data_IF_978694336329
#
_entry.id   IF_978694336329
#
_cell.length_a   1.000
_cell.length_b   1.000
_cell.length_c   1.000
_cell.angle_alpha   90.00
_cell.angle_beta   90.00
_cell.angle_gamma   90.00
#
_symmetry.space_group_name_H-M   'P 1'
#
loop_
_entity.id
_entity.type
_entity.pdbx_description
1 polymer ?
#
# COMPACT_ATOMS: atom_id res chain seq x y z
N UNK A 1 96.83 0.50 9.13
CA UNK A 1 96.27 1.09 9.69
C UNK A 1 94.47 0.34 8.86
N UNK A 2 93.46 -0.32 9.68
CA UNK A 2 93.20 -0.19 11.71
C UNK A 2 92.25 -0.79 11.47
N UNK A 3 92.48 -2.34 11.93
CA UNK A 3 91.47 -2.96 12.91
C UNK A 3 90.44 -3.47 11.77
N UNK A 4 89.38 -4.72 12.23
CA UNK A 4 88.83 -5.53 13.08
C UNK A 4 87.69 -4.82 13.56
N UNK A 5 86.97 -6.26 13.37
CA UNK A 5 87.03 -7.61 14.41
C UNK A 5 85.23 -7.46 14.67
N UNK A 6 84.95 -9.28 13.95
CA UNK A 6 84.32 -9.92 14.96
C UNK A 6 82.49 -9.76 14.97
N UNK A 7 81.53 -10.13 15.21
CA UNK A 7 80.76 -11.89 15.62
C UNK A 7 79.94 -12.18 14.32
N UNK A 8 79.10 -13.48 14.47
CA UNK A 8 78.93 -14.82 14.94
C UNK A 8 78.05 -15.70 14.47
N UNK A 9 77.71 -16.93 14.34
CA UNK A 9 78.99 -18.45 14.80
C UNK A 9 78.75 -19.16 13.38
N UNK A 10 79.30 -20.70 13.49
CA UNK A 10 78.58 -21.39 13.10
C UNK A 10 78.25 -22.53 13.85
N UNK A 11 77.84 -23.86 14.01
CA UNK A 11 78.02 -24.73 13.07
C UNK A 11 76.99 -25.76 12.73
N UNK A 12 77.14 -26.25 11.62
CA UNK A 12 77.14 -28.22 11.57
C UNK A 12 75.51 -28.71 11.46
N UNK A 13 75.37 -29.38 10.91
CA UNK A 13 74.85 -30.87 10.63
C UNK A 13 74.23 -31.02 9.18
N UNK A 14 74.67 -32.55 9.11
CA UNK A 14 74.96 -33.44 7.97
C UNK A 14 73.73 -33.97 7.16
N UNK A 15 73.65 -34.03 6.24
CA UNK A 15 73.11 -35.66 5.23
C UNK A 15 71.66 -35.86 5.26
N UNK A 16 71.34 -35.76 4.01
CA UNK A 16 70.52 -36.86 3.21
C UNK A 16 70.45 -36.64 2.11
N UNK A 17 70.00 -38.31 0.84
CA UNK A 17 70.16 -38.07 -0.18
C UNK A 17 69.18 -39.11 -0.75
N UNK A 18 68.00 -38.46 -1.30
CA UNK A 18 67.66 -39.40 -1.96
C UNK A 18 66.62 -38.92 -3.25
N UNK A 19 66.46 -39.33 -5.00
CA UNK A 19 66.34 -39.03 -5.91
C UNK A 19 64.68 -39.78 -5.79
N UNK A 20 64.18 -38.65 -6.17
CA UNK A 20 62.31 -38.72 -6.24
C UNK A 20 62.28 -39.61 -7.67
N UNK A 21 62.12 -40.76 -8.24
CA UNK A 21 61.66 -41.55 -9.64
C UNK A 21 60.32 -41.27 -9.37
N UNK A 22 59.73 -40.34 -10.32
CA UNK A 22 58.12 -40.06 -10.22
C UNK A 22 57.63 -40.94 -11.68
N UNK A 23 56.92 -42.33 -10.82
CA UNK A 23 56.09 -43.12 -11.89
C UNK A 23 55.23 -42.55 -11.99
N UNK A 24 54.68 -42.01 -12.99
CA UNK A 24 53.35 -41.77 -13.22
C UNK A 24 52.08 -42.31 -13.45
N UNK A 25 51.62 -42.90 -12.22
CA UNK A 25 50.54 -43.30 -12.15
C UNK A 25 49.25 -42.99 -12.42
N UNK A 26 48.75 -42.93 -13.85
CA UNK A 26 47.57 -42.77 -14.49
C UNK A 26 46.29 -43.41 -13.60
N UNK A 27 46.03 -43.09 -12.56
CA UNK A 27 44.69 -43.47 -12.29
C UNK A 27 43.37 -43.48 -13.42
N UNK A 28 42.81 -44.80 -13.72
CA UNK A 28 41.54 -44.62 -14.04
C UNK A 28 40.82 -43.61 -13.71
N UNK A 29 40.38 -42.45 -14.44
CA UNK A 29 39.70 -41.64 -14.09
C UNK A 29 38.12 -42.33 -14.15
N UNK A 30 37.49 -42.79 -13.19
CA UNK A 30 36.10 -43.30 -13.25
C UNK A 30 35.16 -42.05 -13.06
N UNK A 31 34.19 -41.74 -14.47
CA UNK A 31 33.59 -40.85 -14.26
C UNK A 31 32.32 -40.95 -14.08
N UNK A 32 32.37 -40.92 -12.27
CA UNK A 32 30.44 -41.16 -11.99
C UNK A 32 29.77 -39.90 -12.41
N UNK A 33 28.88 -40.28 -13.45
CA UNK A 33 28.07 -39.95 -14.23
C UNK A 33 26.94 -39.64 -13.10
N UNK A 34 26.28 -38.22 -12.84
CA UNK A 34 25.19 -37.69 -12.45
C UNK A 34 23.76 -37.80 -13.24
N UNK A 35 22.86 -38.32 -12.76
CA UNK A 35 21.96 -37.99 -13.53
C UNK A 35 20.75 -37.15 -12.81
N UNK A 36 20.76 -35.85 -12.68
CA UNK A 36 19.59 -35.10 -12.02
C UNK A 36 18.06 -35.14 -12.49
N UNK A 37 17.06 -34.97 -11.97
CA UNK A 37 15.47 -35.46 -12.58
C UNK A 37 14.80 -34.71 -12.01
N UNK A 38 14.58 -33.69 -11.74
CA UNK A 38 13.60 -33.33 -11.48
C UNK A 38 12.39 -33.10 -11.65
N UNK A 39 11.36 -33.39 -10.47
CA UNK A 39 9.77 -33.80 -10.99
C UNK A 39 8.62 -32.62 -10.34
N UNK A 40 8.22 -32.45 -11.41
CA UNK A 40 7.26 -31.28 -10.68
C UNK A 40 6.05 -32.01 -9.59
N UNK A 41 5.34 -31.20 -8.63
CA UNK A 41 4.50 -31.91 -8.17
C UNK A 41 3.12 -31.33 -8.83
N UNK A 42 2.35 -32.41 -9.17
CA UNK A 42 1.09 -31.69 -9.81
C UNK A 42 -0.11 -31.06 -8.84
N UNK A 43 -0.59 -29.82 -8.53
CA UNK A 43 -1.03 -29.49 -7.90
C UNK A 43 -2.88 -30.05 -7.60
N UNK A 44 -2.84 -30.89 -8.08
CA UNK A 44 -4.54 -32.17 -8.00
C UNK A 44 -3.98 -32.83 -6.67
N UNK A 45 -2.78 -33.18 -6.09
CA UNK A 45 -3.22 -33.52 -5.00
C UNK A 45 -1.65 -34.08 -4.86
N UNK A 46 -1.36 -33.31 -3.53
CA UNK A 46 0.11 -33.82 -2.79
C UNK A 46 0.51 -34.85 -2.66
N UNK A 47 -0.09 -35.90 -2.10
CA UNK A 47 -0.12 -37.12 -1.70
C UNK A 47 0.29 -38.12 -3.22
N UNK A 48 0.06 -37.67 -4.18
CA UNK A 48 0.39 -38.27 -5.38
C UNK A 48 1.44 -39.05 -5.59
N UNK A 49 1.18 -40.42 -5.17
CA UNK A 49 2.79 -41.24 -5.72
C UNK A 49 2.90 -41.81 -6.84
N UNK A 50 3.68 -41.17 -7.66
CA UNK A 50 4.46 -41.29 -8.74
C UNK A 50 4.93 -42.07 -8.81
N UNK A 51 5.25 -42.57 -9.87
CA UNK A 51 6.54 -43.93 -10.22
C UNK A 51 7.37 -43.31 -11.69
N UNK A 52 8.69 -43.46 -11.78
CA UNK A 52 9.63 -42.95 -12.51
C UNK A 52 10.28 -44.35 -12.64
N UNK A 53 10.51 -44.46 -14.46
CA UNK A 53 11.10 -45.77 -14.18
C UNK A 53 12.48 -45.83 -15.51
N UNK A 54 13.72 -45.58 -14.29
CA UNK A 54 14.98 -45.33 -15.20
C UNK A 54 15.62 -46.75 -15.15
N UNK A 55 15.93 -47.12 -17.21
CA UNK A 55 16.11 -47.73 -17.38
C UNK A 55 17.89 -47.76 -17.72
N UNK A 56 18.63 -48.40 -16.87
CA UNK A 56 20.21 -48.18 -16.95
C UNK A 56 20.90 -49.68 -17.76
N UNK A 57 21.41 -49.18 -18.75
CA UNK A 57 22.03 -50.46 -19.41
C UNK A 57 23.75 -50.47 -19.17
N UNK A 58 24.09 -51.34 -18.13
CA UNK A 58 25.28 -51.35 -17.27
C UNK A 58 25.96 -51.92 -18.50
N UNK A 59 27.55 -51.51 -19.33
CA UNK A 59 28.30 -51.70 -20.07
C UNK A 59 29.76 -52.44 -19.87
N UNK A 60 29.67 -52.48 -18.23
CA UNK A 60 30.57 -53.16 -16.82
C UNK A 60 29.40 -53.21 -15.74
N UNK A 61 30.71 -53.94 -15.17
CA UNK A 61 30.21 -54.05 -13.50
C UNK A 61 30.32 -52.84 -12.79
N UNK A 62 28.79 -52.56 -12.10
CA UNK A 62 28.92 -51.29 -11.39
C UNK A 62 27.80 -51.26 -10.30
N UNK A 63 27.85 -50.83 -9.14
CA UNK A 63 27.19 -50.48 -8.52
C UNK A 63 26.04 -49.24 -8.98
N UNK A 64 24.62 -48.99 -8.62
CA UNK A 64 23.84 -47.86 -8.89
C UNK A 64 23.28 -47.73 -7.64
N UNK A 65 23.24 -46.38 -7.12
CA UNK A 65 22.52 -45.81 -6.00
C UNK A 65 21.14 -44.89 -6.62
N UNK A 66 20.39 -44.67 -5.65
CA UNK A 66 19.77 -44.47 -6.36
C UNK A 66 19.32 -43.20 -4.39
N UNK A 67 19.94 -42.31 -4.75
CA UNK A 67 19.90 -41.20 -3.22
C UNK A 67 18.60 -39.91 -3.39
N UNK A 68 17.60 -40.01 -2.40
CA UNK A 68 16.82 -38.79 -2.70
C UNK A 68 16.71 -38.19 -1.78
N UNK A 69 17.13 -36.96 -1.83
CA UNK A 69 17.06 -35.87 -1.04
C UNK A 69 15.94 -35.43 -1.01
N UNK A 70 15.20 -35.41 0.63
CA UNK A 70 14.07 -35.18 0.97
C UNK A 70 13.93 -33.99 1.87
N UNK A 71 14.95 -32.76 1.50
CA UNK A 71 14.29 -31.93 1.58
C UNK A 71 14.01 -30.59 1.14
N UNK A 72 12.84 -30.53 0.30
CA UNK A 72 11.90 -29.69 -0.46
C UNK A 72 10.94 -29.30 1.06
N UNK A 73 11.39 -28.99 2.28
CA UNK A 73 10.79 -28.67 3.31
C UNK A 73 9.46 -26.79 2.96
N UNK A 74 9.18 -27.14 2.30
CA UNK A 74 8.29 -25.50 1.65
C UNK A 74 7.45 -25.22 3.25
N UNK A 75 7.56 -25.02 4.15
CA UNK A 75 8.08 -23.88 4.81
C UNK A 75 7.89 -22.61 4.32
N UNK A 76 7.51 -22.18 3.85
CA UNK A 76 7.46 -20.80 3.73
C UNK A 76 5.47 -20.69 4.33
N UNK A 77 6.06 -20.42 5.66
CA UNK A 77 5.26 -19.88 6.76
C UNK A 77 4.85 -18.06 5.85
N UNK A 78 3.82 -18.70 5.78
CA UNK A 78 3.19 -16.93 4.73
C UNK A 78 3.57 -16.13 5.86
N UNK A 79 4.37 -15.03 6.07
CA UNK A 79 4.71 -13.83 6.69
C UNK A 79 3.23 -13.12 7.35
N UNK A 80 2.97 -13.56 8.68
CA UNK A 80 1.71 -12.51 9.01
C UNK A 80 1.87 -11.29 8.29
N UNK A 81 0.53 -10.95 7.84
CA UNK A 81 0.51 -10.38 7.37
C UNK A 81 0.55 -8.73 8.26
N UNK A 82 1.86 -8.45 7.32
CA UNK A 82 2.23 -7.15 8.05
C UNK A 82 2.28 -5.49 7.59
N UNK A 83 1.69 -5.83 6.45
CA UNK A 83 1.33 -4.63 5.27
C UNK A 83 0.49 -4.18 5.97
N UNK A 84 -0.30 -5.00 6.06
CA UNK A 84 -2.26 -4.43 6.83
C UNK A 84 -2.12 -4.18 7.93
N UNK A 85 -0.92 -3.50 9.25
CA UNK A 85 -0.85 -3.66 10.09
C UNK A 85 0.15 -1.22 10.07
N UNK A 86 0.15 -1.31 8.55
CA UNK A 86 0.43 0.21 7.94
C UNK A 86 -0.24 0.55 6.94
N UNK A 87 -1.43 -0.06 6.47
CA UNK A 87 -1.71 0.77 5.44
C UNK A 87 -3.43 1.54 5.95
N UNK A 88 -3.97 2.42 5.56
CA UNK A 88 -4.89 3.53 5.75
C UNK A 88 -5.92 3.25 4.70
N UNK A 89 -7.31 3.91 4.76
CA UNK A 89 -8.30 3.96 4.20
C UNK A 89 -7.78 5.58 3.02
N UNK A 90 -7.32 5.14 2.55
CA UNK A 90 -7.11 6.03 1.11
C UNK A 90 -8.20 6.72 0.30
N UNK A 91 -8.42 7.80 0.12
CA UNK A 91 -9.98 8.55 -1.15
C UNK A 91 -9.21 9.11 -2.02
N UNK A 92 -9.38 8.25 -3.11
CA UNK A 92 -9.13 9.02 -4.34
C UNK A 92 -10.59 9.34 -5.07
N UNK A 93 -9.58 10.50 -5.77
CA UNK A 93 -11.62 11.19 -6.76
C UNK A 93 -11.09 10.35 -7.98
N UNK A 94 -11.90 9.51 -8.24
CA UNK A 94 -12.88 8.57 -9.91
C UNK A 94 -13.72 9.45 -10.30
N UNK A 95 -13.65 10.73 -10.98
CA UNK A 95 -14.90 10.56 -12.44
C UNK A 95 -16.18 11.29 -11.27
N UNK A 96 -15.97 12.29 -10.47
CA UNK A 96 -17.28 12.87 -10.22
C UNK A 96 -17.85 11.62 -8.66
N UNK A 97 -16.94 10.85 -8.01
CA UNK A 97 -17.14 10.37 -6.56
C UNK A 97 -15.76 9.68 -5.78
N UNK A 98 -15.84 9.02 -5.01
CA UNK A 98 -14.41 9.32 -4.11
C UNK A 98 -14.65 7.57 -3.86
N UNK A 99 -13.72 6.80 -4.47
CA UNK A 99 -13.45 5.52 -4.03
C UNK A 99 -12.03 5.55 -2.81
N UNK A 100 -12.33 4.49 -2.14
CA UNK A 100 -11.67 4.27 -1.43
C UNK A 100 -10.67 3.02 -1.27
N UNK A 101 -9.71 2.68 -1.26
CA UNK A 101 -8.56 1.90 -1.17
C UNK A 101 -7.85 1.75 0.19
N UNK A 102 -7.24 0.48 0.53
CA UNK A 102 -6.39 0.02 1.99
C UNK A 102 -5.66 -0.06 0.93
N UNK A 103 -4.70 1.04 1.52
CA UNK A 103 -3.22 1.21 0.93
C UNK A 103 -2.26 1.87 1.69
N UNK A 104 -1.19 2.07 1.38
CA UNK A 104 -0.28 3.01 2.22
C UNK A 104 -0.02 4.62 2.50
N UNK A 105 0.03 5.16 3.45
CA UNK A 105 0.36 6.39 3.32
C UNK A 105 1.05 7.47 2.47
N UNK A 106 2.36 6.71 1.94
CA UNK A 106 3.15 7.32 0.77
C UNK A 106 2.45 7.02 -0.73
N UNK A 107 1.87 5.88 -0.86
CA UNK A 107 1.34 5.53 -2.15
C UNK A 107 -0.62 6.47 -2.37
N UNK A 108 -1.20 6.54 -1.14
CA UNK A 108 -2.06 7.09 -1.31
C UNK A 108 -1.88 8.79 -1.63
N UNK A 109 -0.57 9.58 -0.90
CA UNK A 109 -0.18 10.81 -1.36
C UNK A 109 0.20 11.06 -2.43
N UNK A 110 0.79 9.92 -2.80
CA UNK A 110 1.50 9.64 -4.54
C UNK A 110 0.60 9.63 -5.76
N UNK A 111 -0.73 9.31 -5.30
CA UNK A 111 -1.96 8.89 -5.92
C UNK A 111 -3.02 10.36 -6.19
N UNK A 112 -2.52 11.07 -5.25
CA UNK A 112 -3.08 12.36 -4.72
C UNK A 112 -4.57 12.06 -3.61
N UNK A 113 -4.40 11.39 -3.45
CA UNK A 113 -5.53 11.04 -2.40
C UNK A 113 -5.73 11.13 -1.16
N UNK A 114 -6.70 11.63 -0.11
CA UNK A 114 -6.45 12.01 1.04
C UNK A 114 -6.44 10.36 2.14
N UNK A 115 -6.17 10.50 2.98
CA UNK A 115 -5.36 9.51 3.96
C UNK A 115 -6.91 10.32 5.42
N UNK A 116 -7.44 8.77 5.50
CA UNK A 116 -8.35 9.12 6.66
C UNK A 116 -8.01 8.18 7.97
N UNK A 117 -7.13 7.59 7.96
CA UNK A 117 -6.34 7.20 8.99
C UNK A 117 -6.79 5.24 8.76
N UNK A 118 -6.64 4.66 10.00
CA UNK A 118 -6.62 3.40 9.94
C UNK A 118 -8.14 2.65 10.11
N UNK A 119 -8.41 1.77 9.28
CA UNK A 119 -9.89 1.55 9.16
C UNK A 119 -9.99 0.37 8.18
N UNK A 120 -10.93 0.59 7.55
CA UNK A 120 -11.87 -0.17 6.36
C UNK A 120 -12.50 0.39 5.31
N UNK A 121 -12.39 0.05 4.20
CA UNK A 121 -13.01 0.64 2.98
C UNK A 121 -14.79 -0.02 3.10
N UNK A 122 -15.01 -0.90 3.58
CA UNK A 122 -16.12 -1.01 3.83
C UNK A 122 -17.22 -1.19 5.19
N UNK A 123 -17.93 -0.36 5.44
CA UNK A 123 -18.90 0.95 3.85
C UNK A 123 -17.81 1.86 3.74
N UNK A 124 -17.78 2.58 2.43
CA UNK A 124 -16.81 3.55 1.98
C UNK A 124 -16.89 4.83 3.39
N UNK A 125 -15.77 4.76 3.55
CA UNK A 125 -15.57 6.00 4.86
C UNK A 125 -15.31 7.29 4.12
N UNK A 126 -15.44 7.71 2.65
CA UNK A 126 -14.38 8.51 1.93
C UNK A 126 -16.22 9.61 1.59
N UNK A 127 -16.06 11.17 1.65
CA UNK A 127 -17.34 11.91 0.72
C UNK A 127 -17.74 11.43 -0.02
N UNK A 128 -18.82 10.67 0.01
CA UNK A 128 -19.28 10.83 -1.32
C UNK A 128 -19.76 12.46 -1.50
N UNK A 129 -20.22 12.59 -2.71
CA UNK A 129 -20.60 14.15 -3.26
C UNK A 129 -21.62 14.85 -2.32
N UNK A 130 -23.07 13.76 -1.96
CA UNK A 130 -23.92 14.31 -0.91
C UNK A 130 -23.88 14.17 0.69
N UNK A 131 -22.06 14.18 0.62
CA UNK A 131 -21.65 14.45 2.05
C UNK A 131 -21.89 16.23 2.26
N UNK A 132 -21.45 17.00 1.33
CA UNK A 132 -21.66 18.43 1.13
C UNK A 132 -22.68 19.20 1.01
N UNK A 133 -24.06 18.03 0.86
CA UNK A 133 -25.56 18.51 0.26
C UNK A 133 -25.98 18.78 2.02
N UNK A 134 -26.88 20.46 2.51
CA UNK A 134 -26.93 21.15 3.37
C UNK A 134 -28.09 21.15 3.03
N UNK A 135 -29.29 21.58 3.65
CA UNK A 135 -30.45 22.85 3.34
C UNK A 135 -30.00 23.93 3.50
N UNK A 136 -30.27 24.91 2.12
CA UNK A 136 -30.01 25.86 1.96
C UNK A 136 -31.33 26.94 2.12
N UNK A 137 -31.26 27.68 2.87
CA UNK A 137 -32.84 28.65 2.30
C UNK A 137 -32.35 29.91 1.55
N UNK A 138 -32.85 29.82 0.48
CA UNK A 138 -32.63 30.58 -0.31
C UNK A 138 -33.74 31.86 -0.39
N UNK A 139 -33.23 33.05 -0.23
CA UNK A 139 -34.51 34.86 -0.43
C UNK A 139 -34.79 34.52 -1.69
N UNK A 140 -36.30 34.13 -1.67
CA UNK A 140 -37.21 34.16 -3.09
C UNK A 140 -37.51 35.68 -2.92
N UNK A 141 -37.72 36.41 -3.49
CA UNK A 141 -38.31 37.51 -4.23
C UNK A 141 -40.07 37.66 -3.92
N UNK A 142 -40.64 36.47 -4.01
CA UNK A 142 -41.95 36.93 -3.94
C UNK A 142 -42.56 36.49 -2.60
N UNK A 143 -44.05 36.80 -2.58
CA UNK A 143 -44.69 37.14 -0.83
C UNK A 143 -44.51 35.55 -0.24
N UNK A 144 -43.80 34.55 -0.85
CA UNK A 144 -43.68 33.25 0.06
C UNK A 144 -42.96 32.87 1.19
N UNK A 145 -41.82 33.39 1.62
CA UNK A 145 -40.98 33.29 1.90
C UNK A 145 -39.62 32.69 1.55
N UNK A 146 -38.68 32.72 2.24
CA UNK A 146 -37.61 31.80 1.90
C UNK A 146 -37.95 30.20 1.60
N UNK A 147 -37.32 30.06 0.59
CA UNK A 147 -37.42 28.53 0.29
C UNK A 147 -36.07 27.70 0.49
N UNK A 148 -36.73 26.37 0.63
CA UNK A 148 -35.50 25.29 0.93
C UNK A 148 -34.89 24.65 0.00
N UNK A 149 -33.77 24.36 -0.88
CA UNK A 149 -32.79 23.60 -1.55
C UNK A 149 -31.70 23.35 -1.08
N UNK A 150 -31.64 21.45 -1.64
CA UNK A 150 -30.54 20.54 -1.26
C UNK A 150 -29.23 21.26 -2.17
N UNK A 151 -27.99 21.85 -1.58
CA UNK A 151 -27.06 22.25 -2.11
C UNK A 151 -26.19 22.42 -1.59
N UNK A 152 -24.28 22.48 -2.31
CA UNK A 152 -22.84 22.53 -1.23
C UNK A 152 -23.19 24.02 -0.04
N UNK A 153 -22.37 24.05 0.49
CA UNK A 153 -22.04 25.02 1.17
C UNK A 153 -21.73 26.55 0.35
N UNK A 154 -20.78 25.88 -0.61
CA UNK A 154 -20.27 27.22 -1.44
C UNK A 154 -21.96 27.64 -2.38
N UNK A 155 -22.29 26.45 -2.77
CA UNK A 155 -23.26 27.13 -3.44
C UNK A 155 -24.38 28.10 -3.02
N UNK A 156 -24.80 27.87 -1.29
CA UNK A 156 -25.93 28.25 -0.56
C UNK A 156 -25.45 29.74 -0.40
N UNK A 157 -23.66 30.00 0.18
CA UNK A 157 -23.27 30.68 0.05
C UNK A 157 -23.23 31.83 -1.28
N UNK A 158 -22.92 31.18 -2.66
CA UNK A 158 -23.12 31.99 -3.88
C UNK A 158 -24.37 32.55 -3.80
N UNK A 159 -25.77 31.96 -3.55
CA UNK A 159 -27.45 32.27 -3.82
C UNK A 159 -27.30 33.08 -2.82
N UNK A 160 -26.33 34.03 -1.89
CA UNK A 160 -27.49 34.54 -0.79
C UNK A 160 -27.96 34.07 0.35
N UNK A 161 -28.21 32.54 -0.14
CA UNK A 161 -28.85 31.95 0.84
C UNK A 161 -28.15 31.63 2.19
N UNK A 162 -29.55 30.71 3.74
CA UNK A 162 -28.95 30.74 4.75
C UNK A 162 -28.68 29.21 4.76
N UNK A 163 -27.76 28.75 5.03
CA UNK A 163 -27.22 27.38 5.03
C UNK A 163 -27.65 26.49 6.92
N UNK A 164 -28.26 26.05 6.81
CA UNK A 164 -28.87 25.51 8.18
C UNK A 164 -28.18 23.71 8.64
N UNK A 165 -27.20 23.31 7.77
CA UNK A 165 -26.60 22.23 7.70
C UNK A 165 -27.20 21.16 7.26
N UNK A 166 -26.63 19.68 7.11
CA UNK A 166 -27.50 18.86 7.01
C UNK A 166 -28.57 18.45 7.77
N UNK A 167 -29.68 19.20 7.27
CA UNK A 167 -31.32 18.81 7.63
C UNK A 167 -31.86 18.75 6.36
N UNK A 168 -33.38 18.14 6.51
CA UNK A 168 -34.04 17.77 5.64
C UNK A 168 -34.88 19.24 4.62
N UNK A 169 -35.08 19.47 3.30
CA UNK A 169 -36.02 20.30 3.21
C UNK A 169 -37.72 20.32 2.85
N UNK A 170 -37.86 18.95 2.98
CA UNK A 170 -39.40 18.36 3.69
C UNK A 170 -39.28 18.00 4.74
N UNK A 171 -40.28 18.39 5.67
CA UNK A 171 -40.80 19.75 5.48
C UNK A 171 -40.06 21.20 5.39
N UNK A 172 -40.34 22.22 5.14
CA UNK A 172 -39.72 22.96 4.82
C UNK A 172 -39.08 23.49 6.33
N UNK A 173 -37.59 23.69 6.79
CA UNK A 173 -37.17 24.08 7.89
C UNK A 173 -37.07 25.72 7.75
N UNK A 174 -36.91 26.45 6.58
CA UNK A 174 -36.72 27.84 6.53
C UNK A 174 -37.95 28.31 7.34
N UNK A 175 -37.47 29.73 8.01
CA UNK A 175 -38.29 30.46 8.93
C UNK A 175 -38.93 31.29 7.57
N UNK A 176 -40.58 31.61 7.72
CA UNK A 176 -40.94 32.46 6.95
C UNK A 176 -40.87 33.95 6.80
N UNK A 177 -39.79 34.58 6.02
CA UNK A 177 -39.57 35.70 5.89
C UNK A 177 -40.55 36.88 6.57
N UNK A 178 -39.76 37.48 6.92
CA UNK A 178 -40.56 38.65 8.38
C UNK A 178 -41.43 39.64 7.29
N UNK A 179 -42.91 39.76 7.80
CA UNK A 179 -43.00 40.52 7.04
C UNK A 179 -42.55 41.82 7.00
N UNK A 180 -42.04 42.66 6.09
CA UNK A 180 -41.96 43.91 5.79
C UNK A 180 -42.01 44.67 7.09
N UNK A 181 -40.52 45.24 7.29
CA UNK A 181 -40.92 45.89 8.92
C UNK A 181 -41.66 47.48 8.33
N UNK A 182 -42.48 47.84 8.98
CA UNK A 182 -43.02 49.41 8.71
C UNK A 182 -42.12 49.99 8.34
N UNK A 183 -42.34 50.83 7.29
CA UNK A 183 -41.44 51.82 7.15
C UNK A 183 -41.32 52.92 8.00
N UNK A 184 -40.44 53.23 9.08
CA UNK A 184 -40.17 54.20 9.91
C UNK A 184 -40.38 55.76 9.05
N UNK A 185 -41.59 56.16 8.95
CA UNK A 185 -41.89 57.48 8.83
C UNK A 185 -40.92 58.30 9.50
N UNK A 186 -39.96 58.79 8.71
CA UNK A 186 -38.85 60.13 9.11
C UNK A 186 -39.56 60.96 9.57
N UNK A 187 -40.72 61.34 10.33
CA UNK A 187 -40.74 62.65 10.47
C UNK A 187 -39.89 63.96 11.52
N UNK A 188 -40.09 64.73 10.62
CA UNK A 188 -38.99 66.06 10.85
C UNK A 188 -39.95 67.23 10.96
N UNK A 189 -39.79 67.54 11.78
CA UNK A 189 -40.70 68.64 12.43
C UNK A 189 -40.01 70.03 11.83
N UNK A 190 -40.52 70.84 10.85
CA UNK A 190 -40.42 72.18 10.42
C UNK A 190 -41.56 73.23 10.45
N UNK A 191 -41.04 74.71 10.20
CA UNK A 191 -42.00 75.51 10.66
C UNK A 191 -43.62 75.70 10.82
N UNK A 192 -44.14 75.17 9.59
CA UNK A 192 -45.26 74.82 9.31
C UNK A 192 -45.86 73.64 9.99
N UNK A 193 -45.40 72.48 10.15
CA UNK A 193 -46.00 71.18 10.85
C UNK A 193 -44.68 70.35 10.71
N UNK A 194 -45.35 68.98 11.89
CA UNK A 194 -44.20 67.17 11.18
C UNK A 194 -44.57 66.95 9.97
N UNK A 195 -43.86 67.10 9.02
CA UNK A 195 -43.87 66.37 7.56
C UNK A 195 -43.11 65.16 7.88
N UNK A 196 -43.56 63.79 7.66
CA UNK A 196 -43.22 62.37 7.39
C UNK A 196 -43.37 61.73 5.97
N UNK A 197 -41.63 61.28 5.50
CA UNK A 197 -41.48 60.54 4.75
C UNK A 197 -41.10 59.10 5.32
#
# INVERSE_FOLDING_TARGET
MTYHRIWSTSPAITLAAAGLLVLGATAPAWATVHVKKSLTPTGKNPAAQGKVGLVVKPHSKGKLKVDADGDDVLETEMPPDTEDAGDIQCCVADNEEAECDETTPDECTAEGGVDMGAGSCLPNPCPSTSTDEIACCIPDDDENGAECETATADECAAEQGVNLGAVACDPNPCAPTPPPTPEIACCVPDDEGVECE
#
